data_IF_802374660004
#
_entry.id   IF_802374660004
#
_cell.length_a   1.000
_cell.length_b   1.000
_cell.length_c   1.000
_cell.angle_alpha   90.00
_cell.angle_beta   90.00
_cell.angle_gamma   90.00
#
_symmetry.space_group_name_H-M   'P 1'
#
loop_
_entity.id
_entity.type
_entity.pdbx_description
1 polymer ?
#
# COMPACT_ATOMS: atom_id res chain seq x y z
N UNK A 1 17.86 5.99 -10.68
CA UNK A 1 16.59 6.78 -9.91
C UNK A 1 17.71 8.09 -9.66
N UNK A 2 17.02 9.24 -10.07
CA UNK A 2 17.39 10.62 -9.68
C UNK A 2 16.82 10.99 -7.87
N UNK A 3 18.06 11.67 -7.26
CA UNK A 3 17.79 11.58 -5.30
C UNK A 3 16.29 12.13 -4.98
N UNK A 4 15.77 12.60 -5.95
CA UNK A 4 14.37 13.50 -5.75
C UNK A 4 13.15 12.09 -6.64
N UNK A 5 13.40 11.26 -7.15
CA UNK A 5 12.57 10.14 -7.56
C UNK A 5 12.36 8.95 -6.47
N UNK A 6 13.53 9.14 -5.72
CA UNK A 6 13.86 7.73 -4.71
C UNK A 6 12.20 8.95 -3.66
N UNK A 7 12.91 9.47 -3.10
CA UNK A 7 12.20 10.44 -2.32
C UNK A 7 10.72 10.24 -2.64
N UNK A 8 10.05 10.72 -3.46
CA UNK A 8 8.71 11.05 -4.18
C UNK A 8 8.17 9.28 -3.83
N UNK A 9 8.55 8.39 -4.80
CA UNK A 9 8.48 6.96 -4.24
C UNK A 9 8.30 6.10 -2.78
N UNK A 10 9.53 7.07 -2.14
CA UNK A 10 9.36 6.86 -0.38
C UNK A 10 7.97 7.26 -0.53
N UNK A 11 7.59 8.92 -0.75
CA UNK A 11 6.53 9.41 0.19
C UNK A 11 4.93 8.19 -0.52
N UNK A 12 4.74 7.73 -1.25
CA UNK A 12 3.82 7.44 -2.40
C UNK A 12 3.47 6.04 -1.62
N UNK A 13 4.61 5.42 -1.67
CA UNK A 13 4.63 4.38 0.08
C UNK A 13 3.62 4.30 0.80
N UNK A 14 4.80 5.59 1.87
CA UNK A 14 3.60 6.27 2.92
C UNK A 14 2.51 6.37 2.78
N UNK A 15 2.20 7.29 1.88
CA UNK A 15 0.45 7.44 1.40
C UNK A 15 -0.65 6.09 1.22
N UNK A 16 0.19 5.27 0.63
CA UNK A 16 -0.33 3.87 0.16
C UNK A 16 -0.59 3.10 1.58
N UNK A 17 0.32 3.20 2.63
CA UNK A 17 0.24 2.40 3.97
C UNK A 17 -0.19 3.45 4.96
N UNK A 18 -0.74 4.64 4.37
CA UNK A 18 -1.83 5.34 5.20
C UNK A 18 -3.30 5.11 5.21
N UNK A 19 -3.54 4.95 3.97
CA UNK A 19 -4.79 4.52 3.33
C UNK A 19 -4.74 3.16 3.71
N UNK A 20 -3.98 2.14 3.71
CA UNK A 20 -4.24 0.61 4.08
C UNK A 20 -4.78 0.51 5.47
N UNK A 21 -3.86 1.11 6.36
CA UNK A 21 -3.88 1.57 8.08
C UNK A 21 -5.43 2.12 8.10
N UNK A 22 -5.97 3.20 7.74
CA UNK A 22 -7.34 3.75 7.72
C UNK A 22 -8.10 2.73 7.21
N UNK A 23 -7.68 1.82 6.43
CA UNK A 23 -9.03 1.17 5.86
C UNK A 23 -9.12 0.07 6.84
N UNK A 24 -8.16 -1.11 7.34
CA UNK A 24 -7.72 -1.70 8.16
C UNK A 24 -8.82 -1.30 9.37
N UNK A 25 -8.36 0.14 10.11
CA UNK A 25 -9.01 0.61 11.15
C UNK A 25 -10.53 0.65 11.12
N UNK A 26 -10.78 0.49 10.21
CA UNK A 26 -12.44 0.84 10.03
C UNK A 26 -12.93 -0.63 9.89
N UNK A 27 -12.19 -1.44 8.95
CA UNK A 27 -12.56 -2.84 9.21
C UNK A 27 -12.44 -3.65 10.12
N UNK A 28 -11.33 -3.69 11.06
CA UNK A 28 -11.11 -4.49 11.66
C UNK A 28 -10.93 -4.14 12.81
N UNK A 29 -11.42 -2.53 13.38
CA UNK A 29 -11.61 -2.19 14.62
C UNK A 29 -10.05 -1.35 14.60
N UNK A 30 -9.57 -0.51 16.01
CA UNK A 30 -8.54 -0.06 16.23
C UNK A 30 -7.86 -0.92 17.16
N UNK A 31 -6.71 -0.85 16.88
CA UNK A 31 -5.77 -2.69 16.82
C UNK A 31 -4.55 -2.06 17.00
N UNK A 32 -3.73 -2.51 18.48
CA UNK A 32 -2.40 -1.74 18.43
C UNK A 32 -1.39 -3.02 17.50
N UNK A 33 -1.66 -4.37 16.83
CA UNK A 33 -1.00 -4.76 15.78
C UNK A 33 -1.29 -4.84 14.84
N UNK A 34 -2.38 -3.86 14.03
CA UNK A 34 -2.74 -3.50 13.26
C UNK A 34 -2.07 -3.92 11.71
N UNK A 35 -1.07 -3.13 11.99
CA UNK A 35 0.32 -3.30 10.79
C UNK A 35 0.47 -4.82 10.65
N UNK A 36 1.49 -5.02 11.93
CA UNK A 36 1.80 -6.89 11.60
C UNK A 36 0.35 -7.91 11.09
N UNK A 37 -1.07 -7.75 11.51
CA UNK A 37 -2.02 -8.26 10.98
C UNK A 37 -1.88 -8.12 9.31
N UNK A 38 -1.89 -6.36 8.61
CA UNK A 38 -2.00 -6.51 7.39
C UNK A 38 -0.94 -7.08 6.74
N UNK A 39 0.08 -6.66 7.39
CA UNK A 39 1.38 -7.09 6.52
C UNK A 39 1.49 -8.85 6.01
N UNK A 40 0.91 -9.73 7.96
CA UNK A 40 1.00 -11.23 7.67
C UNK A 40 0.05 -11.55 6.51
N UNK A 41 -0.95 -10.86 6.38
CA UNK A 41 -2.22 -11.02 4.98
C UNK A 41 -1.51 -10.87 3.86
N UNK A 42 -0.55 -9.97 3.77
CA UNK A 42 -0.29 -9.48 2.33
C UNK A 42 1.02 -9.87 1.94
N UNK A 43 1.92 -10.36 2.75
CA UNK A 43 3.58 -10.24 2.35
C UNK A 43 3.99 -11.54 1.45
N UNK A 44 2.82 -12.77 1.23
CA UNK A 44 3.12 -13.98 0.47
C UNK A 44 2.23 -13.79 -0.78
N UNK A 45 1.19 -12.74 -0.87
CA UNK A 45 0.25 -12.68 -1.84
C UNK A 45 -0.58 -11.13 -1.34
N UNK A 46 -0.58 -10.04 -2.61
CA UNK A 46 -1.36 -9.03 -1.47
C UNK A 46 -3.18 -9.42 -1.79
N UNK A 47 -3.08 -10.80 -2.23
CA UNK A 47 -4.64 -10.63 -2.56
C UNK A 47 -5.01 -11.43 -1.13
N UNK A 48 -4.12 -11.74 -0.17
CA UNK A 48 -4.61 -12.20 0.90
C UNK A 48 -5.17 -10.74 2.02
N UNK A 49 -5.07 -9.58 1.48
CA UNK A 49 -5.86 -8.53 1.84
C UNK A 49 -7.16 -8.83 1.53
N UNK A 50 -7.80 -9.27 0.42
CA UNK A 50 -9.49 -8.92 -0.11
C UNK A 50 -9.67 -10.24 0.86
N UNK A 51 -8.90 -11.58 1.76
CA UNK A 51 -9.79 -12.40 2.72
C UNK A 51 -9.85 -11.75 4.26
N UNK A 52 -8.48 -10.50 4.59
CA UNK A 52 -8.51 -10.08 5.88
C UNK A 52 -10.05 -9.56 6.09
N UNK A 53 -10.28 -8.62 4.53
CA UNK A 53 -11.07 -7.69 4.82
C UNK A 53 -12.65 -7.82 4.81
N UNK A 54 -12.67 -8.82 3.75
CA UNK A 54 -13.49 -9.43 3.49
C UNK A 54 -14.58 -8.83 2.28
N UNK A 55 -13.78 -8.06 1.55
CA UNK A 55 -14.58 -7.36 0.34
C UNK A 55 -13.53 -7.51 -0.84
N UNK A 56 -13.88 -8.55 -1.29
CA UNK A 56 -13.63 -9.06 -2.56
C UNK A 56 -12.55 -8.20 -3.57
N UNK A 57 -11.57 -7.74 -3.19
CA UNK A 57 -10.55 -6.97 -3.51
C UNK A 57 -10.77 -5.86 -3.41
N UNK A 58 -12.01 -4.88 -2.90
CA UNK A 58 -11.82 -3.93 -2.96
C UNK A 58 -10.73 -2.37 -2.74
N UNK A 59 -10.38 -2.85 -1.56
CA UNK A 59 -9.25 -2.18 -0.89
C UNK A 59 -8.08 -2.14 -2.05
N UNK A 60 -7.86 -3.39 -2.35
CA UNK A 60 -6.02 -4.05 -2.92
C UNK A 60 -6.77 -3.11 -4.57
N UNK A 61 -7.50 -2.93 -5.19
CA UNK A 61 -7.78 -2.78 -6.55
C UNK A 61 -8.00 -1.21 -6.97
N UNK A 62 -9.36 -0.83 -5.83
CA UNK A 62 -9.85 0.44 -6.24
C UNK A 62 -9.21 1.80 -5.56
N UNK A 63 -8.60 1.13 -5.00
CA UNK A 63 -7.84 2.24 -3.71
C UNK A 63 -6.04 1.94 -3.94
N UNK A 64 -5.58 0.86 -3.32
CA UNK A 64 -4.13 0.60 -3.01
C UNK A 64 -3.49 0.50 -4.17
N UNK A 65 -4.03 0.14 -5.21
CA UNK A 65 -3.54 0.00 -6.51
C UNK A 65 -3.57 1.57 -7.21
N UNK A 66 -5.10 1.81 -7.27
CA UNK A 66 -4.86 3.01 -7.67
C UNK A 66 -4.26 4.50 -7.64
N UNK A 67 -4.27 4.05 -6.15
CA UNK A 67 -2.87 5.34 -5.74
C UNK A 67 -1.40 5.06 -6.39
N UNK A 68 -0.89 3.60 -6.23
CA UNK A 68 0.07 3.67 -6.85
C UNK A 68 0.04 4.06 -8.76
N UNK A 69 -1.18 3.33 -9.40
CA UNK A 69 -1.24 3.72 -10.82
C UNK A 69 -1.14 5.17 -10.77
N UNK A 70 -2.01 6.42 -10.10
CA UNK A 70 -2.12 7.38 -9.88
C UNK A 70 -0.49 8.19 -10.11
N UNK A 71 -0.01 8.27 -9.38
CA UNK A 71 1.80 8.09 -9.14
C UNK A 71 2.79 7.90 -10.51
N UNK A 72 2.31 6.74 -10.84
CA UNK A 72 3.02 6.26 -11.76
C UNK A 72 2.88 6.75 -13.31
N UNK A 73 1.38 7.10 -13.36
CA UNK A 73 0.94 8.08 -14.47
C UNK A 73 1.71 9.75 -14.78
N UNK A 74 1.67 9.82 -13.57
CA UNK A 74 2.23 11.42 -13.35
C UNK A 74 3.66 11.78 -13.73
N UNK A 75 4.12 10.57 -13.30
CA UNK A 75 5.62 10.47 -13.59
C UNK A 75 6.29 10.08 -14.83
N UNK A 76 5.34 9.05 -15.17
CA UNK A 76 6.13 8.02 -16.31
C UNK A 76 5.16 8.11 -17.55
N UNK A 77 5.05 9.24 -17.85
CA UNK A 77 3.85 9.23 -19.10
C UNK A 77 4.10 8.77 -20.49
N UNK A 78 5.55 8.46 -20.17
CA UNK A 78 5.37 7.56 -21.47
C UNK A 78 5.04 5.97 -21.76
N UNK A 79 4.99 5.60 -20.50
CA UNK A 79 4.12 4.00 -20.14
C UNK A 79 3.29 3.66 -20.90
N UNK A 80 3.28 2.94 -21.43
CA UNK A 80 2.07 1.72 -21.96
C UNK A 80 1.33 1.62 -20.67
N UNK A 81 -0.78 1.45 -20.74
CA UNK A 81 -1.43 1.03 -19.67
C UNK A 81 -0.55 -0.59 -19.32
N UNK A 82 -0.34 -1.11 -19.88
CA UNK A 82 0.03 -2.66 -19.39
C UNK A 82 1.28 -2.54 -18.24
N UNK A 83 1.96 -1.62 -18.71
CA UNK A 83 3.61 -1.28 -18.21
C UNK A 83 3.07 -0.56 -16.84
N UNK A 84 2.33 0.70 -16.20
CA UNK A 84 1.63 0.90 -15.61
C UNK A 84 1.27 0.11 -14.49
N UNK A 85 -0.07 -0.72 -15.04
CA UNK A 85 -0.33 -2.02 -14.31
C UNK A 85 0.35 -3.02 -13.59
N UNK A 86 1.64 -3.30 -14.17
CA UNK A 86 2.94 -3.77 -13.81
C UNK A 86 3.95 -3.55 -12.52
N UNK A 87 3.94 -1.90 -12.79
CA UNK A 87 4.45 -1.15 -12.35
C UNK A 87 3.91 -0.74 -11.00
N UNK A 88 2.81 -0.59 -11.34
CA UNK A 88 1.63 -0.63 -9.67
C UNK A 88 1.63 -1.74 -8.85
N UNK A 89 1.51 -2.93 -9.57
CA UNK A 89 1.61 -4.43 -8.83
C UNK A 89 2.92 -4.18 -8.30
N UNK A 90 4.02 -3.93 -8.55
CA UNK A 90 5.15 -3.99 -8.08
C UNK A 90 5.70 -2.80 -6.75
N UNK A 91 4.62 -1.57 -7.32
CA UNK A 91 4.74 -0.88 -5.93
C UNK A 91 3.63 -1.55 -4.60
N UNK A 92 3.05 -1.59 -4.67
CA UNK A 92 1.88 -2.72 -4.35
C UNK A 92 2.95 -3.19 -3.19
N UNK A 93 3.44 -4.26 -3.77
CA UNK A 93 4.64 -4.76 -3.12
C UNK A 93 5.52 -4.51 -2.39
N UNK A 94 6.14 -3.24 -3.00
CA UNK A 94 7.30 -2.64 -2.34
C UNK A 94 6.03 -1.63 -0.92
N UNK A 95 5.21 -1.52 -1.09
CA UNK A 95 4.61 -0.84 -0.09
C UNK A 95 3.78 -2.02 1.30
N UNK A 96 3.84 -3.25 1.13
CA UNK A 96 3.25 -4.02 1.96
C UNK A 96 4.71 -4.46 2.44
N UNK A 97 6.33 -4.59 1.91
CA UNK A 97 7.32 -4.76 2.28
C UNK A 97 7.29 -3.34 3.25
N UNK A 98 7.19 -2.58 3.20
CA UNK A 98 8.01 -1.27 4.21
C UNK A 98 7.08 -1.08 5.28
N UNK A 99 5.70 -1.63 4.51
CA UNK A 99 4.34 -1.77 5.94
C UNK A 99 5.28 -3.15 6.96
N UNK A 100 5.62 -3.87 6.84
CA UNK A 100 6.46 -5.24 7.52
C UNK A 100 8.08 -4.66 8.36
N UNK A 101 8.34 -3.87 7.68
CA UNK A 101 9.31 -3.23 8.23
C UNK A 101 9.34 -1.79 9.27
N UNK A 102 7.86 -1.18 9.20
CA UNK A 102 7.64 -0.12 9.74
C UNK A 102 6.47 -0.33 10.68
N UNK A 103 6.32 -1.69 11.26
CA UNK A 103 4.72 -1.63 11.68
C UNK A 103 4.48 -1.31 13.09
N UNK A 104 5.61 -1.05 14.00
CA UNK A 104 5.50 -0.50 15.03
C UNK A 104 5.30 1.31 14.67
N UNK A 105 5.90 2.16 13.48
CA UNK A 105 5.69 3.20 13.75
C UNK A 105 4.11 3.56 12.98
N UNK A 106 3.67 2.38 12.13
CA UNK A 106 2.38 2.68 11.38
C UNK A 106 1.62 2.46 12.68
N UNK A 107 1.31 1.47 13.39
CA UNK A 107 0.70 1.38 14.39
C UNK A 107 0.65 2.64 15.56
N UNK A 108 1.12 2.89 15.68
CA UNK A 108 1.65 4.33 16.77
C UNK A 108 1.06 5.67 16.24
N UNK A 109 1.36 5.62 14.66
CA UNK A 109 0.53 7.03 14.12
C UNK A 109 -0.53 7.08 14.33
N UNK A 110 -1.74 5.97 15.14
CA UNK A 110 -3.03 6.27 15.22
C UNK A 110 -3.10 7.55 16.78
N UNK A 111 -1.83 7.60 17.03
CA UNK A 111 -2.12 8.43 18.61
C UNK A 111 -1.24 9.59 18.28
N UNK A 112 -0.67 10.36 16.90
CA UNK A 112 -0.28 11.76 17.13
C UNK A 112 -1.51 12.22 16.37
#
# INVERSE_FOLDING_TARGET
>A
MKKSERERKESVIVDMNDFLMEYGAKKLGNRDDLAEVIYKAAKDDVKGLDTLFKDNGEARERIYKAIGKGFLSDYESDKSADQLDKDSESLVHQAINYLGKHEKDLDNWKFN
#
